data_IF_238623121215
#
_entry.id   IF_238623121215
#
_cell.length_a   1.000
_cell.length_b   1.000
_cell.length_c   1.000
_cell.angle_alpha   90.00
_cell.angle_beta   90.00
_cell.angle_gamma   90.00
#
_symmetry.space_group_name_H-M   'P 1'
#
loop_
_entity.id
_entity.type
_entity.pdbx_description
1 polymer ?
#
# COMPACT_ATOMS: atom_id res chain seq x y z
N UNK A 1 -21.78 13.89 4.58
CA UNK A 1 -21.94 12.42 4.24
C UNK A 1 -20.62 11.99 5.45
N UNK A 2 -21.16 11.04 6.15
CA UNK A 2 -20.61 10.24 7.28
C UNK A 2 -20.10 9.46 6.58
N UNK A 3 -18.68 8.93 6.74
CA UNK A 3 -18.00 7.72 6.05
C UNK A 3 -17.55 7.16 6.77
N UNK A 4 -18.76 5.81 6.82
CA UNK A 4 -18.07 4.83 7.67
C UNK A 4 -16.51 4.09 7.65
N UNK A 5 -15.65 4.66 8.03
CA UNK A 5 -14.39 4.23 8.22
C UNK A 5 -14.49 2.90 8.55
N UNK A 6 -15.21 2.09 9.26
CA UNK A 6 -15.15 0.81 10.04
C UNK A 6 -16.22 0.04 8.97
N UNK A 7 -16.75 0.35 7.85
CA UNK A 7 -16.81 -0.76 6.46
C UNK A 7 -15.41 -0.83 5.68
N UNK A 8 -15.33 -2.21 6.02
CA UNK A 8 -13.59 -2.98 5.34
C UNK A 8 -13.89 -2.59 3.81
N UNK A 9 -15.39 -2.73 3.28
CA UNK A 9 -15.47 -2.38 1.82
C UNK A 9 -15.31 -1.38 1.11
N UNK A 10 -15.21 -0.08 1.63
CA UNK A 10 -15.18 0.72 1.47
C UNK A 10 -13.55 1.03 1.31
N UNK A 11 -13.33 0.42 2.20
CA UNK A 11 -11.09 0.38 1.62
C UNK A 11 -10.94 -0.78 1.01
N UNK A 12 -11.88 -1.65 0.57
CA UNK A 12 -11.68 -1.97 -0.55
C UNK A 12 -11.73 -2.15 -1.90
N UNK A 13 -12.97 -1.17 -1.89
CA UNK A 13 -12.94 -0.41 -3.33
C UNK A 13 -12.18 0.22 -3.55
N UNK A 14 -11.69 1.31 -2.60
CA UNK A 14 -10.63 2.34 -2.68
C UNK A 14 -9.44 1.51 -3.57
N UNK A 15 -9.07 0.63 -3.04
CA UNK A 15 -7.72 -0.10 -2.88
C UNK A 15 -8.02 -0.73 -4.30
N UNK A 16 -9.04 -1.24 -4.97
CA UNK A 16 -9.22 -1.55 -6.35
C UNK A 16 -9.31 -1.01 -7.18
N UNK A 17 -9.83 0.48 -7.34
CA UNK A 17 -9.88 1.70 -7.98
C UNK A 17 -8.70 1.77 -8.32
N UNK A 18 -7.82 2.12 -7.28
CA UNK A 18 -6.39 2.27 -6.89
C UNK A 18 -5.16 1.23 -7.75
N UNK A 19 -5.42 0.22 -7.55
CA UNK A 19 -5.20 -0.60 -8.82
C UNK A 19 -4.88 -0.75 -9.78
N UNK A 20 -6.33 -0.78 -10.41
CA UNK A 20 -6.77 -0.19 -11.96
C UNK A 20 -5.97 0.76 -12.37
N UNK A 21 -5.76 1.67 -11.77
CA UNK A 21 -5.20 3.09 -12.17
C UNK A 21 -3.90 2.74 -11.98
N UNK A 22 -3.08 2.26 -11.01
CA UNK A 22 -1.81 1.53 -11.18
C UNK A 22 -1.53 0.30 -12.44
N UNK A 23 -2.27 -0.34 -12.56
CA UNK A 23 -2.31 -1.18 -14.01
C UNK A 23 -1.67 -0.43 -15.60
N UNK A 24 -2.91 0.85 -15.46
CA UNK A 24 -2.72 1.78 -16.34
C UNK A 24 -1.80 2.49 -16.72
N UNK A 25 -1.05 3.06 -15.19
CA UNK A 25 0.13 3.70 -15.57
C UNK A 25 1.09 2.76 -15.70
N UNK A 26 1.43 1.02 -15.28
CA UNK A 26 2.44 0.38 -15.67
C UNK A 26 2.62 -0.07 -16.99
N UNK A 27 1.13 -0.10 -17.76
CA UNK A 27 1.31 -0.02 -19.33
C UNK A 27 1.91 0.73 -19.79
N UNK A 28 0.87 2.28 -19.77
CA UNK A 28 1.98 3.54 -20.50
C UNK A 28 3.32 3.50 -19.99
N UNK A 29 4.01 2.97 -19.20
CA UNK A 29 5.46 3.18 -18.71
C UNK A 29 6.07 2.07 -19.46
N UNK A 30 5.44 1.29 -19.46
CA UNK A 30 5.85 0.31 -20.57
C UNK A 30 5.99 0.09 -21.63
N UNK A 31 4.90 0.78 -22.84
CA UNK A 31 5.25 1.83 -23.99
C UNK A 31 6.07 2.88 -24.05
N UNK A 32 6.28 3.70 -23.15
CA UNK A 32 7.29 4.88 -22.95
C UNK A 32 8.64 4.36 -23.34
N UNK A 33 8.83 3.03 -22.27
CA UNK A 33 9.95 2.57 -22.46
C UNK A 33 10.96 2.72 -23.95
N UNK A 34 10.23 2.36 -25.08
CA UNK A 34 10.28 2.45 -26.55
C UNK A 34 10.71 3.93 -26.99
N UNK A 35 10.45 4.74 -26.97
CA UNK A 35 10.04 6.21 -26.92
C UNK A 35 11.37 7.21 -26.37
N UNK A 36 12.73 6.94 -25.39
CA UNK A 36 13.82 7.83 -25.42
C UNK A 36 13.20 8.91 -24.67
N UNK A 37 12.00 8.86 -24.09
CA UNK A 37 12.05 9.90 -23.46
C UNK A 37 11.55 9.59 -21.88
N UNK A 38 12.80 10.18 -21.23
CA UNK A 38 13.53 9.47 -19.74
C UNK A 38 12.39 10.16 -19.09
N UNK A 39 12.00 11.69 -19.09
CA UNK A 39 11.01 12.25 -18.13
C UNK A 39 9.83 12.13 -17.98
N UNK A 40 8.71 11.38 -19.15
CA UNK A 40 8.09 10.96 -18.94
C UNK A 40 8.03 9.55 -18.23
N UNK A 41 9.17 8.67 -18.56
CA UNK A 41 9.08 7.51 -17.49
C UNK A 41 9.33 7.33 -16.17
N UNK A 42 10.20 8.54 -16.15
CA UNK A 42 10.25 8.25 -14.45
C UNK A 42 9.17 9.54 -14.17
N UNK A 43 8.46 10.56 -14.67
CA UNK A 43 7.01 10.77 -13.90
C UNK A 43 5.86 9.70 -14.15
N UNK A 44 5.67 8.22 -14.90
CA UNK A 44 4.92 7.35 -14.78
C UNK A 44 5.46 6.46 -14.00
N UNK A 45 6.67 6.15 -13.93
CA UNK A 45 7.02 5.21 -12.94
C UNK A 45 6.37 5.45 -11.67
N UNK A 46 7.20 7.04 -10.99
CA UNK A 46 6.71 7.87 -9.72
C UNK A 46 5.05 7.58 -9.34
N UNK A 47 4.31 7.88 -10.46
CA UNK A 47 2.84 8.30 -10.45
C UNK A 47 2.12 6.35 -9.64
N UNK A 48 3.09 5.30 -10.77
CA UNK A 48 2.71 4.01 -10.41
C UNK A 48 3.08 3.91 -8.74
N UNK A 49 4.08 3.72 -8.45
CA UNK A 49 4.29 3.90 -7.43
C UNK A 49 3.88 4.09 -6.24
N UNK A 50 2.85 5.88 -6.64
CA UNK A 50 2.34 6.25 -5.22
C UNK A 50 0.98 5.52 -5.07
N UNK A 51 0.30 5.67 -6.48
CA UNK A 51 -0.79 4.84 -6.69
C UNK A 51 -0.74 3.49 -6.10
N UNK A 52 0.10 2.96 -6.48
CA UNK A 52 0.40 1.49 -5.84
C UNK A 52 0.48 1.46 -4.87
N UNK A 53 1.22 2.16 -3.74
CA UNK A 53 1.27 2.17 -2.42
C UNK A 53 0.13 2.38 -1.84
N UNK A 54 -0.70 3.38 -2.49
CA UNK A 54 -2.25 4.07 -1.56
C UNK A 54 -3.05 2.74 -1.82
N UNK A 55 -2.65 1.95 -3.11
CA UNK A 55 -4.18 0.26 -3.04
C UNK A 55 -3.06 -0.20 -2.14
N UNK A 56 -1.82 -0.71 -1.82
CA UNK A 56 -1.81 -1.69 -0.62
C UNK A 56 -1.88 -1.33 0.36
N UNK A 57 -1.99 0.17 0.99
CA UNK A 57 -2.50 0.83 1.93
C UNK A 57 -3.96 0.52 2.18
N UNK A 58 -4.81 0.79 1.10
CA UNK A 58 -5.99 0.72 1.21
C UNK A 58 -6.37 -0.44 1.53
N UNK A 59 -6.26 -1.52 1.00
CA UNK A 59 -6.07 -3.04 1.26
C UNK A 59 -5.80 -3.58 2.47
N UNK A 60 -4.64 -3.45 3.14
CA UNK A 60 -4.39 -3.71 4.73
C UNK A 60 -5.47 -2.65 5.62
N UNK A 61 -5.63 -1.77 5.18
CA UNK A 61 -6.21 -1.55 6.22
C UNK A 61 -7.88 -1.55 6.09
N UNK A 62 -8.15 -2.39 5.19
CA UNK A 62 -9.44 -3.15 5.39
C UNK A 62 -8.82 -4.36 5.67
N UNK A 63 -8.32 -4.86 5.45
CA UNK A 63 -7.91 -6.34 5.89
C UNK A 63 -7.73 -6.14 7.40
N UNK A 64 -6.84 -5.35 7.98
CA UNK A 64 -6.97 -5.06 9.87
C UNK A 64 -8.55 -4.77 9.95
N UNK A 65 -9.64 -4.25 9.88
CA UNK A 65 -10.86 -4.15 10.29
C UNK A 65 -11.62 -5.66 10.06
N UNK A 66 -11.52 -5.75 8.98
CA UNK A 66 -12.21 -7.54 8.59
C UNK A 66 -11.70 -8.23 9.87
N UNK A 67 -10.04 -8.68 9.84
CA UNK A 67 -9.72 -9.11 11.33
C UNK A 67 -10.50 -8.45 12.70
N UNK A 68 -10.06 -7.41 12.76
CA UNK A 68 -10.53 -6.71 13.65
C UNK A 68 -11.77 -7.42 14.18
N UNK A 69 -13.30 -6.81 13.18
CA UNK A 69 -14.50 -7.48 13.70
C UNK A 69 -14.78 -8.57 13.69
N UNK A 70 -14.07 -10.03 13.48
CA UNK A 70 -13.88 -11.33 13.49
C UNK A 70 -13.48 -11.62 15.10
N UNK A 71 -12.76 -10.58 15.64
CA UNK A 71 -12.54 -11.00 17.07
C UNK A 71 -13.45 -10.16 17.80
N UNK A 72 -13.98 -9.16 17.42
CA UNK A 72 -14.89 -7.82 18.27
C UNK A 72 -16.07 -7.65 17.68
N UNK A 73 -17.12 -8.62 17.06
CA UNK A 73 -18.07 -8.30 16.71
C UNK A 73 -19.20 -7.65 17.36
N UNK A 74 -19.27 -6.67 18.26
CA UNK A 74 -20.08 -5.79 18.74
C UNK A 74 -19.33 -4.60 18.71
N UNK A 75 -18.15 -4.20 18.45
CA UNK A 75 -17.41 -3.18 18.55
C UNK A 75 -17.69 -2.47 17.30
N UNK A 76 -17.96 -1.31 17.25
CA UNK A 76 -18.13 -0.33 15.80
C UNK A 76 -17.25 0.98 16.59
N UNK A 77 -16.82 1.29 15.14
CA UNK A 77 -16.08 2.63 15.40
C UNK A 77 -16.79 4.08 14.57
N UNK A 78 -17.32 5.04 15.11
CA UNK A 78 -17.27 6.21 13.68
C UNK A 78 -16.27 6.90 13.39
N UNK A 79 -15.37 7.30 14.33
CA UNK A 79 -14.48 7.87 14.11
C UNK A 79 -13.26 7.42 13.57
N UNK A 80 -12.35 8.00 12.40
CA UNK A 80 -11.36 7.73 11.91
C UNK A 80 -9.89 7.41 13.06
N UNK A 81 -10.27 8.59 13.70
CA UNK A 81 -9.07 8.49 15.32
C UNK A 81 -9.11 7.59 15.54
N UNK A 82 -10.65 6.97 16.19
CA UNK A 82 -10.33 5.78 17.05
C UNK A 82 -10.01 4.52 16.33
N UNK A 83 -10.12 4.39 14.73
CA UNK A 83 -10.08 3.53 14.25
C UNK A 83 -8.49 3.35 13.67
N UNK A 84 -7.76 4.31 13.47
CA UNK A 84 -6.67 4.51 13.41
C UNK A 84 -5.37 4.03 15.17
N UNK A 85 -5.74 4.57 16.09
CA UNK A 85 -5.12 4.18 17.04
C UNK A 85 -5.74 2.40 17.73
N UNK A 86 -6.90 2.09 17.74
CA UNK A 86 -7.52 1.09 17.86
C UNK A 86 -7.36 0.04 16.84
N UNK A 87 -7.69 -0.17 15.82
CA UNK A 87 -7.26 -1.29 15.02
C UNK A 87 -6.18 -1.39 14.40
N UNK A 88 -5.74 0.11 13.26
CA UNK A 88 -4.11 0.19 12.69
C UNK A 88 -3.14 0.32 13.31
N UNK A 89 -3.58 0.42 15.09
CA UNK A 89 -2.30 0.75 15.83
C UNK A 89 -1.20 1.86 15.76
N UNK A 90 -1.98 3.23 14.60
CA UNK A 90 -1.04 3.83 14.42
C UNK A 90 -1.13 4.84 15.25
N UNK A 91 0.17 5.20 16.28
CA UNK A 91 0.18 6.49 17.49
C UNK A 91 0.72 7.66 16.13
N UNK A 92 0.83 8.83 17.16
CA UNK A 92 0.59 10.33 16.74
C UNK A 92 2.21 10.29 15.97
N UNK A 93 1.99 10.75 14.67
CA UNK A 93 3.36 10.70 14.27
C UNK A 93 2.97 11.12 12.20
N UNK A 94 3.96 11.38 11.55
CA UNK A 94 3.55 11.97 10.45
C UNK A 94 4.38 10.61 9.55
N UNK A 95 3.40 9.45 8.98
CA UNK A 95 3.53 8.83 7.97
C UNK A 95 2.45 7.96 7.31
N UNK A 96 2.33 6.72 6.95
CA UNK A 96 1.54 5.54 6.27
C UNK A 96 1.58 4.36 7.01
N UNK A 97 2.74 4.18 7.38
CA UNK A 97 2.92 3.23 8.49
C UNK A 97 2.31 1.55 8.19
N UNK A 98 2.55 1.26 7.04
CA UNK A 98 2.67 0.66 6.39
C UNK A 98 3.09 -1.16 7.11
N UNK A 99 3.76 -0.96 7.64
CA UNK A 99 4.47 -2.07 8.39
C UNK A 99 3.75 -2.05 9.44
N UNK A 100 3.30 -1.39 9.92
CA UNK A 100 2.39 -1.61 11.56
C UNK A 100 1.34 -1.86 11.49
N UNK A 101 0.50 -1.41 10.16
CA UNK A 101 -0.78 -1.99 9.71
C UNK A 101 -0.79 -3.29 9.60
N UNK A 102 -0.08 -3.84 8.51
CA UNK A 102 0.20 -5.08 8.13
C UNK A 102 0.94 -6.14 9.25
N UNK A 103 1.18 -5.71 10.45
CA UNK A 103 1.88 -6.27 12.12
C UNK A 103 0.13 -6.65 12.25
N UNK A 104 -0.75 -6.19 12.01
CA UNK A 104 -2.24 -6.17 12.71
C UNK A 104 -2.75 -7.35 11.68
N UNK A 105 -2.35 -7.99 10.92
CA UNK A 105 -2.94 -8.71 9.99
C UNK A 105 -2.36 -10.38 10.24
N UNK A 106 -1.08 -9.84 10.42
CA UNK A 106 -0.41 -10.99 10.70
C UNK A 106 0.37 -11.45 11.89
N UNK A 107 0.99 -12.53 12.58
CA UNK A 107 1.66 -12.80 14.09
C UNK A 107 3.55 -12.48 13.69
N UNK A 108 4.02 -12.66 12.13
CA UNK A 108 5.02 -12.05 11.66
C UNK A 108 5.44 -11.52 10.19
N UNK A 109 6.07 -10.88 10.13
CA UNK A 109 6.55 -9.47 9.04
C UNK A 109 8.02 -10.15 8.43
N UNK A 110 8.13 -10.85 7.43
CA UNK A 110 8.93 -11.67 6.93
C UNK A 110 9.81 -10.14 6.23
N UNK A 111 10.90 -10.47 5.75
CA UNK A 111 12.19 -9.48 5.37
C UNK A 111 11.99 -9.14 4.29
N UNK A 112 11.40 -9.56 3.41
CA UNK A 112 11.22 -9.00 1.98
C UNK A 112 10.17 -8.49 2.00
N UNK A 113 9.13 -8.95 2.70
CA UNK A 113 7.91 -7.96 2.88
C UNK A 113 7.91 -7.14 3.39
N UNK A 114 9.00 -6.61 4.38
CA UNK A 114 9.02 -5.39 5.63
C UNK A 114 10.17 -4.40 4.77
N UNK A 115 11.14 -5.11 3.85
CA UNK A 115 12.04 -3.91 3.16
C UNK A 115 10.98 -3.51 1.85
N UNK A 116 9.97 -4.29 1.43
CA UNK A 116 9.22 -3.82 0.35
C UNK A 116 8.15 -2.71 0.87
N UNK A 117 7.45 -3.47 1.76
CA UNK A 117 6.57 -1.90 2.99
C UNK A 117 7.24 -1.01 3.07
N UNK A 118 8.24 -0.58 3.62
CA UNK A 118 9.09 0.13 3.69
C UNK A 118 9.42 1.01 2.82
N UNK A 119 9.89 0.42 1.75
CA UNK A 119 10.23 1.21 0.23
C UNK A 119 9.10 2.01 -0.14
N UNK A 120 8.01 1.26 -0.21
CA UNK A 120 6.76 1.95 -0.62
C UNK A 120 5.79 2.99 0.36
N UNK A 121 6.41 2.98 1.95
CA UNK A 121 5.98 3.81 2.77
C UNK A 121 6.96 5.18 2.51
N UNK A 122 8.38 5.05 2.17
CA UNK A 122 9.54 5.70 1.53
C UNK A 122 8.29 6.86 0.12
N UNK A 123 8.14 6.05 -0.74
CA UNK A 123 7.37 6.67 -1.38
C UNK A 123 6.11 7.04 -1.32
N UNK A 124 5.14 7.31 -0.52
CA UNK A 124 4.35 7.55 -0.63
C UNK A 124 4.29 8.61 0.07
N UNK A 125 4.66 8.73 1.68
CA UNK A 125 5.34 9.93 2.68
C UNK A 125 6.19 11.15 1.31
N UNK A 126 6.99 10.42 0.61
CA UNK A 126 8.17 11.22 -0.09
C UNK A 126 6.91 11.68 -1.42
N UNK A 127 6.26 11.14 -2.32
CA UNK A 127 6.18 11.38 -3.29
C UNK A 127 4.78 12.50 -3.14
N UNK A 128 4.00 12.40 -1.99
CA UNK A 128 2.73 12.66 -1.41
C UNK A 128 3.30 14.81 -0.89
N UNK A 129 4.11 14.67 -0.23
CA UNK A 129 4.85 15.89 0.15
C UNK A 129 5.67 16.33 -0.48
N UNK A 130 6.60 15.97 -1.59
CA UNK A 130 7.57 16.50 -2.12
C UNK A 130 7.76 15.73 -3.71
N UNK A 131 7.97 17.13 -4.48
CA UNK A 131 8.34 17.16 -6.06
C UNK A 131 9.58 16.55 -6.27
N UNK A 132 10.62 16.59 -5.68
CA UNK A 132 11.89 16.18 -5.94
C UNK A 132 12.64 15.20 -4.80
N UNK A 133 12.88 14.14 -5.42
CA UNK A 133 13.84 12.59 -4.44
C UNK A 133 14.70 13.54 -3.71
N UNK A 134 15.02 13.06 -2.34
CA UNK A 134 15.84 13.38 -1.37
C UNK A 134 16.87 12.67 -1.81
N UNK A 135 17.01 11.54 -2.31
CA UNK A 135 17.95 10.72 -3.11
C UNK A 135 17.82 10.73 -4.45
N UNK A 136 17.99 10.84 -5.17
CA UNK A 136 17.10 10.93 -6.73
C UNK A 136 17.91 9.23 -7.69
N UNK A 137 19.32 8.93 -6.72
CA UNK A 137 19.87 7.85 -7.43
C UNK A 137 18.73 6.62 -7.17
N UNK A 138 17.93 6.57 -6.45
CA UNK A 138 16.94 5.47 -5.96
C UNK A 138 16.17 4.97 -6.53
N UNK A 139 15.45 5.98 -7.58
CA UNK A 139 14.70 6.74 -8.94
C UNK A 139 14.75 6.01 -10.20
N UNK A 140 16.16 5.42 -10.45
CA UNK A 140 16.73 5.55 -11.45
C UNK A 140 16.07 4.51 -12.67
N UNK A 141 16.27 3.95 -13.67
CA UNK A 141 15.07 3.20 -14.47
C UNK A 141 16.01 1.99 -13.60
N UNK A 142 17.34 1.83 -13.46
CA UNK A 142 17.91 0.61 -13.32
C UNK A 142 17.56 -0.56 -12.51
N UNK A 143 16.73 0.68 -11.52
CA UNK A 143 16.02 0.25 -10.24
C UNK A 143 14.47 -0.72 -10.51
N UNK A 144 14.52 -0.66 -11.92
CA UNK A 144 12.99 -0.87 -12.90
C UNK A 144 12.85 -2.91 -12.58
N UNK A 145 14.07 -3.29 -12.47
CA UNK A 145 14.34 -4.90 -12.08
C UNK A 145 13.50 -5.14 -10.89
N UNK A 146 13.21 -4.33 -10.09
CA UNK A 146 12.63 -4.45 -8.55
C UNK A 146 11.32 -4.24 -8.60
N UNK A 147 10.50 -4.13 -9.42
CA UNK A 147 9.19 -4.41 -10.03
C UNK A 147 8.38 -5.36 -10.47
N UNK A 148 10.03 -6.48 -10.62
CA UNK A 148 9.56 -7.95 -10.60
C UNK A 148 8.73 -8.46 -9.49
N UNK A 149 10.28 -8.14 -8.68
CA UNK A 149 10.40 -9.31 -7.67
C UNK A 149 8.92 -8.42 -6.23
N UNK A 150 9.11 -6.78 -6.39
CA UNK A 150 7.54 -6.06 -5.85
C UNK A 150 6.53 -6.93 -6.22
N UNK A 151 5.79 -7.69 -7.78
CA UNK A 151 4.81 -8.55 -8.18
C UNK A 151 4.98 -9.17 -7.16
N UNK A 152 6.07 -10.30 -7.32
CA UNK A 152 5.96 -11.38 -6.55
C UNK A 152 5.69 -11.46 -4.93
N UNK A 153 6.44 -10.33 -4.11
CA UNK A 153 6.11 -9.77 -2.96
C UNK A 153 4.88 -9.60 -2.88
N UNK A 154 4.67 -8.51 -3.15
CA UNK A 154 3.15 -8.31 -3.42
C UNK A 154 1.77 -9.40 -3.48
N UNK A 155 1.97 -10.33 -4.31
CA UNK A 155 1.35 -11.98 -4.59
C UNK A 155 1.77 -13.04 -2.85
N UNK A 156 2.64 -12.68 -2.70
CA UNK A 156 2.66 -13.17 -1.45
C UNK A 156 2.06 -12.98 0.26
N UNK A 157 1.93 -11.58 -0.17
CA UNK A 157 1.74 -10.69 1.01
C UNK A 157 -0.15 -11.04 0.95
N UNK A 158 0.14 -11.11 -0.06
CA UNK A 158 -2.21 -11.18 -0.51
C UNK A 158 -2.40 -12.36 -0.16
N UNK A 159 -1.63 -13.27 -0.29
CA UNK A 159 -1.65 -14.84 -0.25
C UNK A 159 -2.15 -15.57 1.07
N UNK A 160 -0.84 -14.85 2.16
CA UNK A 160 -0.37 -14.62 2.78
C UNK A 160 -1.71 -14.35 4.33
N UNK A 161 -1.82 -13.32 4.22
CA UNK A 161 -3.25 -12.75 4.50
C UNK A 161 -4.30 -13.74 4.59
N UNK A 162 -4.64 -13.84 3.09
CA UNK A 162 -5.75 -14.80 2.89
C UNK A 162 -5.62 -16.37 3.60
N UNK A 163 -4.48 -17.34 3.61
CA UNK A 163 -3.95 -18.47 4.28
C UNK A 163 -4.11 -18.22 6.06
N UNK A 164 -4.28 -17.15 6.34
CA UNK A 164 -4.29 -16.70 7.37
C UNK A 164 -5.67 -16.34 8.22
N UNK A 165 -6.64 -16.26 7.30
CA UNK A 165 -7.59 -16.40 7.32
C UNK A 165 -8.94 -17.18 7.10
N UNK A 166 -8.42 -17.99 6.21
CA UNK A 166 -8.79 -19.74 6.30
C UNK A 166 -8.99 -20.95 7.53
N UNK A 167 -7.61 -20.01 8.33
CA UNK A 167 -7.19 -21.06 9.61
C UNK A 167 -7.87 -20.99 10.62
N UNK A 168 -8.37 -19.73 10.61
CA UNK A 168 -8.77 -18.80 11.70
C UNK A 168 -10.35 -18.97 12.03
#
# INVERSE_FOLDING_TARGET
>A
MIFDYFNENIWFGSSNELQVTSDVLINALHESLNLEDDLKQIALFKSYMLIKGLSIENYLKGKSIEIYKKYNPTIYYYEFGEIKKKVWKINKGNGHQLTTIYKTCVNELKENEKEFLERLETFIDYAGKYHLPINPENYKPENLKILSQDKITEIQINKRIELILEKL
#
